data_IF_867888205197
#
_entry.id   IF_867888205197
#
_cell.length_a   1.000
_cell.length_b   1.000
_cell.length_c   1.000
_cell.angle_alpha   90.00
_cell.angle_beta   90.00
_cell.angle_gamma   90.00
#
_symmetry.space_group_name_H-M   'P 1'
#
loop_
_entity.id
_entity.type
_entity.pdbx_description
1 polymer ?
#
# COMPACT_ATOMS: atom_id res chain seq x y z
N UNK A 1 27.46 -0.59 11.13
CA UNK A 1 27.00 0.02 12.10
C UNK A 1 25.43 0.20 11.36
N UNK A 2 24.77 -0.71 11.35
CA UNK A 2 23.35 -0.27 11.19
C UNK A 2 22.33 0.65 11.48
N UNK A 3 22.25 1.96 10.22
CA UNK A 3 21.83 2.96 10.67
C UNK A 3 20.13 3.04 11.32
N UNK A 4 20.13 3.25 12.83
CA UNK A 4 18.79 4.23 12.52
C UNK A 4 17.80 4.84 12.23
N UNK A 5 16.93 4.54 11.76
CA UNK A 5 15.87 5.45 11.72
C UNK A 5 14.69 5.63 12.38
N UNK A 6 14.01 6.67 12.88
CA UNK A 6 13.02 7.02 13.74
C UNK A 6 12.86 5.33 14.97
N UNK A 7 13.96 5.15 15.47
CA UNK A 7 14.42 4.40 16.13
C UNK A 7 14.55 2.79 15.71
N UNK A 8 13.99 2.29 14.56
CA UNK A 8 14.49 0.94 14.26
C UNK A 8 15.63 1.14 12.50
N UNK A 9 16.15 -0.02 12.46
CA UNK A 9 16.74 -0.75 11.80
C UNK A 9 15.70 -0.95 10.57
N UNK A 10 16.48 -0.61 9.16
CA UNK A 10 15.31 -1.48 8.11
C UNK A 10 16.01 -3.35 8.14
N UNK A 11 15.13 -4.34 7.76
CA UNK A 11 15.25 -5.42 7.67
C UNK A 11 16.70 -5.79 6.48
N UNK A 12 17.48 -6.71 6.49
CA UNK A 12 18.55 -6.45 5.63
C UNK A 12 17.39 -7.28 4.31
N UNK A 13 17.99 -6.77 3.21
CA UNK A 13 17.68 -6.79 2.09
C UNK A 13 16.20 -6.02 1.57
N UNK A 14 15.65 -5.43 2.84
CA UNK A 14 14.42 -4.52 2.39
C UNK A 14 15.49 -3.51 0.78
N UNK A 15 14.41 -3.60 0.67
CA UNK A 15 13.88 -2.40 -0.96
C UNK A 15 13.28 -1.69 -0.67
N UNK A 16 13.70 -0.02 -0.83
CA UNK A 16 12.98 1.29 -0.80
C UNK A 16 13.17 2.26 -2.06
N UNK A 17 12.12 3.12 -2.23
CA UNK A 17 12.38 4.03 -3.41
C UNK A 17 13.49 4.67 -3.80
N UNK A 18 13.87 4.77 -4.83
CA UNK A 18 15.12 5.39 -5.18
C UNK A 18 14.97 7.04 -5.17
N UNK A 19 15.89 8.09 -5.00
CA UNK A 19 15.40 9.25 -5.63
C UNK A 19 16.35 9.98 -6.68
N UNK A 20 16.29 10.62 -7.49
CA UNK A 20 15.26 11.78 -6.83
C UNK A 20 13.91 11.44 -7.85
N UNK A 21 13.16 11.82 -7.28
CA UNK A 21 11.35 11.64 -7.60
C UNK A 21 11.65 12.63 -8.97
N UNK A 22 10.93 11.51 -10.00
CA UNK A 22 10.05 12.86 -11.27
C UNK A 22 8.89 12.34 -11.38
N UNK A 23 8.03 13.15 -12.35
CA UNK A 23 6.88 12.69 -13.18
C UNK A 23 7.04 11.52 -13.98
N UNK A 24 6.32 11.20 -13.90
CA UNK A 24 5.73 9.83 -15.05
C UNK A 24 6.17 10.79 -16.43
N UNK A 25 6.51 10.29 -17.71
CA UNK A 25 6.45 10.34 -18.64
C UNK A 25 4.70 10.18 -19.40
N UNK A 26 4.51 10.78 -20.74
CA UNK A 26 3.38 10.58 -21.35
C UNK A 26 3.00 9.44 -21.43
N UNK A 27 3.97 8.13 -22.05
CA UNK A 27 3.61 6.85 -22.26
C UNK A 27 3.93 6.28 -20.58
N UNK A 28 4.15 6.28 -19.69
CA UNK A 28 4.12 5.39 -18.29
C UNK A 28 2.74 6.22 -17.46
N UNK A 29 2.53 7.78 -17.63
CA UNK A 29 1.26 7.72 -17.94
C UNK A 29 0.19 7.27 -18.29
N UNK A 30 -0.03 7.12 -19.90
CA UNK A 30 -0.87 6.35 -20.44
C UNK A 30 -1.63 4.79 -19.77
N UNK A 31 0.58 4.08 -19.44
CA UNK A 31 0.11 2.72 -19.15
C UNK A 31 0.00 2.59 -17.70
N UNK A 32 0.23 4.02 -17.08
CA UNK A 32 -0.46 3.97 -15.64
C UNK A 32 -1.64 4.28 -15.09
N UNK A 33 -2.79 4.68 -15.50
CA UNK A 33 -3.98 5.30 -15.50
C UNK A 33 -4.99 5.17 -16.36
N UNK A 34 -5.71 3.96 -16.12
CA UNK A 34 -6.78 3.05 -15.86
C UNK A 34 -7.90 4.42 -16.64
N UNK A 35 -8.60 4.75 -17.73
CA UNK A 35 -9.70 5.31 -18.55
C UNK A 35 -10.85 4.98 -18.06
N UNK A 36 -11.20 3.60 -17.34
CA UNK A 36 -12.48 3.58 -16.69
C UNK A 36 -12.02 2.39 -15.22
N UNK A 37 -12.96 2.67 -14.26
CA UNK A 37 -13.11 1.97 -13.42
C UNK A 37 -13.04 0.64 -13.69
N UNK A 38 -11.89 -0.54 -13.52
CA UNK A 38 -12.11 -1.75 -13.26
C UNK A 38 -13.21 -2.64 -13.03
N UNK A 39 -13.48 -3.58 -13.13
CA UNK A 39 -14.17 -4.29 -12.53
C UNK A 39 -13.32 -4.62 -11.73
N UNK A 40 -12.34 -5.78 -11.83
CA UNK A 40 -11.82 -6.51 -11.55
C UNK A 40 -10.91 -5.26 -10.41
N UNK A 41 -11.33 -5.31 -8.85
CA UNK A 41 -10.06 -4.26 -8.22
C UNK A 41 -8.53 -5.65 -8.02
N UNK A 42 -8.38 -6.81 -7.88
CA UNK A 42 -7.52 -7.17 -7.73
C UNK A 42 -5.72 -6.47 -8.40
N UNK A 43 -6.39 -6.03 -9.18
CA UNK A 43 -5.19 -5.74 -10.28
C UNK A 43 -5.35 -3.84 -10.45
N UNK A 44 -5.94 -3.03 -9.32
CA UNK A 44 -6.34 -1.33 -10.08
C UNK A 44 -6.09 -0.87 -8.24
N UNK A 45 -5.46 0.26 -8.31
CA UNK A 45 -5.25 1.10 -7.48
C UNK A 45 -6.11 2.15 -7.67
N UNK A 46 -7.11 2.35 -6.60
CA UNK A 46 -7.57 3.86 -6.70
C UNK A 46 -7.58 4.59 -5.85
N UNK A 47 -7.22 5.84 -5.75
CA UNK A 47 -7.16 7.25 -5.19
C UNK A 47 -8.56 7.73 -5.35
N UNK A 48 -9.65 8.06 -3.99
CA UNK A 48 -10.37 8.31 -3.71
C UNK A 48 -10.39 9.38 -3.07
N UNK A 49 -11.37 10.41 -3.28
CA UNK A 49 -11.36 11.85 -2.38
C UNK A 49 -13.29 11.44 -1.25
N UNK A 50 -12.76 11.58 -0.14
CA UNK A 50 -14.22 11.02 1.14
C UNK A 50 -14.80 11.86 0.64
N UNK A 51 -16.24 11.77 0.67
CA UNK A 51 -16.99 13.25 0.92
C UNK A 51 -16.88 14.11 2.33
N UNK A 52 -17.44 15.03 2.45
CA UNK A 52 -17.43 15.89 3.31
C UNK A 52 -17.58 15.43 4.75
N UNK A 53 -18.42 14.45 5.06
CA UNK A 53 -18.36 13.95 6.24
C UNK A 53 -16.82 13.53 6.73
N UNK A 54 -15.84 13.04 6.02
CA UNK A 54 -14.33 13.33 6.33
C UNK A 54 -13.52 14.14 6.72
N UNK A 55 -14.32 15.50 6.77
CA UNK A 55 -13.28 16.49 7.57
C UNK A 55 -12.57 16.35 8.80
N UNK A 56 -12.06 17.46 9.55
CA UNK A 56 -11.51 17.48 10.35
C UNK A 56 -12.35 16.80 11.83
N UNK A 57 -13.44 16.67 12.05
CA UNK A 57 -14.13 16.39 13.12
C UNK A 57 -14.37 14.85 13.31
N UNK A 58 -14.49 14.60 12.23
CA UNK A 58 -14.82 12.81 11.70
C UNK A 58 -13.34 12.22 12.05
N UNK A 59 -12.31 12.80 11.18
CA UNK A 59 -10.93 12.46 11.41
C UNK A 59 -10.31 12.50 12.80
N UNK A 60 -10.61 13.26 13.32
CA UNK A 60 -10.55 13.59 14.86
C UNK A 60 -11.25 12.53 15.72
N UNK A 61 -12.36 12.34 15.26
CA UNK A 61 -13.10 11.08 15.64
C UNK A 61 -13.21 10.09 15.66
N UNK A 62 -12.48 9.71 14.48
CA UNK A 62 -11.46 8.29 14.36
C UNK A 62 -10.53 8.14 15.25
N UNK A 63 -9.78 9.08 15.04
CA UNK A 63 -8.50 9.05 16.09
C UNK A 63 -8.78 8.85 17.91
N UNK A 64 -9.82 9.25 18.05
CA UNK A 64 -10.22 9.29 19.36
C UNK A 64 -10.93 8.17 20.04
N UNK A 65 -12.14 8.17 19.58
CA UNK A 65 -13.37 7.12 19.44
C UNK A 65 -12.91 5.78 19.59
N UNK A 66 -13.72 4.54 20.63
CA UNK A 66 -14.03 3.65 20.37
C UNK A 66 -15.46 3.27 19.74
N UNK A 67 -15.77 2.51 19.00
CA UNK A 67 -17.02 1.90 18.66
C UNK A 67 -18.49 2.82 18.02
N UNK A 68 -17.32 3.61 17.16
CA UNK A 68 -18.07 4.44 16.36
C UNK A 68 -18.60 2.97 14.85
N UNK A 69 -19.56 3.42 13.98
CA UNK A 69 -19.79 3.23 12.80
C UNK A 69 -18.91 4.14 11.41
N UNK A 70 -17.75 3.74 12.18
CA UNK A 70 -16.82 4.76 10.50
C UNK A 70 -17.10 4.12 9.44
N UNK A 71 -17.66 2.94 9.05
CA UNK A 71 -17.61 2.61 7.75
C UNK A 71 -18.97 3.12 7.28
N UNK A 72 -20.25 3.56 8.13
CA UNK A 72 -21.15 4.00 7.35
C UNK A 72 -20.84 5.46 6.81
N UNK A 73 -20.10 6.40 7.17
CA UNK A 73 -19.65 7.45 5.81
C UNK A 73 -19.04 6.73 4.47
N UNK A 74 -18.52 5.75 4.96
CA UNK A 74 -17.58 4.88 3.19
C UNK A 74 -18.32 4.36 2.55
N UNK A 75 -19.94 3.97 3.02
CA UNK A 75 -20.40 3.16 2.34
C UNK A 75 -21.56 3.94 1.28
N UNK A 76 -21.13 5.36 1.50
CA UNK A 76 -21.61 6.29 0.31
C UNK A 76 -20.59 6.31 -0.36
N UNK A 77 -19.67 5.98 -0.75
CA UNK A 77 -18.44 6.23 -1.55
C UNK A 77 -17.85 4.73 -2.14
N UNK A 78 -18.13 3.70 -1.11
CA UNK A 78 -17.57 2.78 -1.61
C UNK A 78 -18.27 1.13 -0.86
N UNK A 79 -18.79 0.42 -1.76
CA UNK A 79 -19.09 -0.94 -1.48
C UNK A 79 -18.01 -1.80 -0.93
N UNK A 80 -18.30 -2.65 -0.10
CA UNK A 80 -17.00 -3.20 0.94
C UNK A 80 -17.24 -4.30 0.24
N UNK A 81 -17.90 -5.27 0.12
CA UNK A 81 -18.41 -6.44 -0.28
C UNK A 81 -18.38 -7.16 1.36
N UNK A 82 -18.52 -8.50 1.00
CA UNK A 82 -17.94 -9.54 2.22
C UNK A 82 -16.83 -10.25 2.13
N UNK A 83 -15.99 -10.70 3.04
CA UNK A 83 -16.22 -10.14 4.35
C UNK A 83 -15.71 -9.53 4.36
N UNK A 84 -16.17 -8.36 5.33
CA UNK A 84 -15.62 -6.58 6.16
C UNK A 84 -14.63 -6.91 7.13
N UNK A 85 -13.53 -6.67 7.24
CA UNK A 85 -12.54 -6.42 8.75
C UNK A 85 -11.91 -5.07 8.46
N UNK A 86 -12.45 -4.61 9.86
CA UNK A 86 -11.93 -3.20 10.21
C UNK A 86 -10.34 -3.75 10.75
N UNK A 87 -9.21 -3.10 10.82
CA UNK A 87 -8.26 -3.13 11.05
C UNK A 87 -7.57 -2.30 11.81
N UNK A 88 -8.46 -0.46 11.79
CA UNK A 88 -8.37 0.36 12.87
C UNK A 88 -7.20 1.21 13.00
N UNK A 89 -7.15 1.74 13.60
CA UNK A 89 -5.88 3.34 13.05
C UNK A 89 -4.69 2.56 13.16
N UNK A 90 -3.88 3.34 12.62
CA UNK A 90 -2.34 3.38 12.89
C UNK A 90 -1.75 4.48 12.84
N UNK A 91 -0.28 4.78 13.27
CA UNK A 91 0.23 5.77 13.34
C UNK A 91 1.48 5.26 13.36
N UNK A 92 2.61 6.27 12.32
CA UNK A 92 4.29 6.13 12.27
C UNK A 92 4.46 7.53 12.21
N UNK A 93 5.61 7.54 12.26
CA UNK A 93 6.71 8.82 12.70
C UNK A 93 6.52 9.48 11.31
N UNK A 94 6.67 10.85 11.51
CA UNK A 94 7.02 12.04 10.18
C UNK A 94 8.54 11.70 9.71
N UNK A 95 8.33 11.72 8.05
CA UNK A 95 9.55 11.80 7.51
C UNK A 95 10.45 10.59 7.01
N UNK A 96 9.25 9.54 7.35
CA UNK A 96 10.26 7.82 6.53
C UNK A 96 9.99 8.02 5.26
N UNK A 97 10.78 7.28 4.28
CA UNK A 97 10.89 6.53 3.33
C UNK A 97 9.88 5.88 2.83
N UNK A 98 9.22 4.97 4.20
CA UNK A 98 8.46 3.76 4.10
C UNK A 98 8.09 3.71 5.66
N UNK A 99 6.85 3.19 5.72
CA UNK A 99 6.52 3.14 7.53
C UNK A 99 6.34 2.02 7.79
N UNK A 100 6.00 1.05 7.09
CA UNK A 100 5.83 -0.58 7.72
C UNK A 100 6.81 -1.05 8.35
N UNK A 101 6.84 -1.35 9.65
CA UNK A 101 7.55 -1.45 11.03
C UNK A 101 6.81 -3.41 11.22
N UNK A 102 7.73 -4.37 11.07
CA UNK A 102 7.59 -6.05 11.57
C UNK A 102 8.04 -5.21 13.33
N UNK A 103 6.53 -5.57 14.16
CA UNK A 103 6.62 -5.01 15.52
C UNK A 103 7.49 -6.36 16.34
N UNK A 104 7.42 -7.49 15.79
CA UNK A 104 7.73 -8.56 16.57
C UNK A 104 9.44 -8.46 16.18
N UNK A 105 10.27 -7.65 14.96
CA UNK A 105 11.86 -8.04 14.97
C UNK A 105 11.56 -6.79 15.37
N UNK A 106 11.27 -5.37 15.49
CA UNK A 106 11.81 -3.97 15.52
C UNK A 106 12.15 -3.42 14.18
N UNK A 107 11.72 -4.23 13.16
CA UNK A 107 12.93 -3.72 12.22
C UNK A 107 11.41 -3.32 10.84
N UNK A 108 12.21 -1.91 10.12
CA UNK A 108 11.42 -1.34 8.96
C UNK A 108 11.23 -2.64 7.75
N UNK A 109 10.32 -3.16 7.25
CA UNK A 109 10.52 -4.26 6.52
C UNK A 109 10.87 -3.41 4.52
N UNK A 110 10.18 -1.88 4.64
CA UNK A 110 10.59 -1.38 2.78
C UNK A 110 9.19 -2.05 1.89
N UNK A 111 9.20 -1.76 0.98
CA UNK A 111 8.62 -2.27 -0.38
C UNK A 111 7.84 -4.10 0.41
N UNK A 112 6.84 -3.89 0.21
CA UNK A 112 6.16 -5.17 1.24
C UNK A 112 4.72 -5.73 0.36
N UNK A 113 4.55 -6.75 0.51
CA UNK A 113 3.76 -7.66 -0.23
C UNK A 113 2.52 -8.49 1.52
N UNK A 114 1.04 -7.82 1.50
CA UNK A 114 0.59 -8.04 2.88
C UNK A 114 0.41 -9.65 2.63
N UNK A 115 -0.12 -10.22 4.00
CA UNK A 115 -0.67 -11.57 3.99
C UNK A 115 -1.70 -12.57 5.23
N UNK A 116 -2.59 -11.72 4.48
CA UNK A 116 -3.63 -11.93 5.89
C UNK A 116 -4.60 -13.00 5.18
N UNK A 117 -4.71 -13.24 3.77
CA UNK A 117 -5.72 -13.99 3.41
C UNK A 117 -5.24 -15.33 2.61
N UNK A 118 -3.95 -15.23 3.25
CA UNK A 118 -3.05 -16.61 3.18
C UNK A 118 -2.66 -17.26 1.49
N UNK A 119 -2.99 -16.80 0.58
CA UNK A 119 -3.52 -17.21 -0.99
C UNK A 119 -1.82 -17.48 -0.97
N UNK A 120 -2.13 -19.03 -2.41
CA UNK A 120 -0.51 -18.68 -3.33
C UNK A 120 -0.32 -17.40 -4.36
N UNK A 121 0.93 -17.44 -4.57
CA UNK A 121 0.54 -16.85 -6.07
C UNK A 121 -0.05 -16.26 -6.66
N UNK A 122 -0.59 -17.48 -7.21
CA UNK A 122 -1.27 -17.57 -8.31
C UNK A 122 -2.79 -17.53 -7.87
N UNK A 123 -3.24 -17.23 -6.83
CA UNK A 123 -4.24 -17.16 -6.45
C UNK A 123 -4.88 -16.03 -5.81
N UNK A 124 -3.66 -15.10 -5.65
CA UNK A 124 -3.62 -13.77 -4.68
C UNK A 124 -4.54 -12.47 -5.42
N UNK A 125 -5.14 -12.91 -6.77
CA UNK A 125 -6.37 -11.70 -7.06
C UNK A 125 -7.82 -12.59 -6.78
N UNK A 126 -7.73 -13.46 -6.21
CA UNK A 126 -8.94 -13.57 -5.08
C UNK A 126 -9.34 -13.37 -3.26
N UNK A 127 -7.78 -12.63 -2.96
CA UNK A 127 -7.40 -11.93 -2.15
C UNK A 127 -8.39 -10.61 -1.96
N UNK A 128 -8.88 -9.93 -0.28
CA UNK A 128 -9.13 -9.09 -0.19
C UNK A 128 -8.48 -7.95 -0.36
N UNK A 129 -9.01 -6.40 -0.56
CA UNK A 129 -8.24 -5.34 -0.65
C UNK A 129 -8.34 -4.04 0.37
N UNK A 130 -7.75 -3.52 0.35
CA UNK A 130 -8.05 -2.52 1.32
C UNK A 130 -8.14 -1.54 1.22
N UNK A 131 -8.90 -0.77 2.15
CA UNK A 131 -8.97 0.57 1.56
C UNK A 131 -8.22 1.45 3.06
N UNK A 132 -7.39 2.16 2.82
CA UNK A 132 -6.18 3.14 3.45
C UNK A 132 -6.73 4.47 3.58
N UNK A 133 -7.10 4.76 4.75
CA UNK A 133 -7.74 6.33 4.61
C UNK A 133 -6.55 7.44 5.38
N UNK A 134 -6.28 8.28 4.98
CA UNK A 134 -5.54 9.31 5.46
C UNK A 134 -6.14 10.21 6.68
N UNK A 135 -6.10 9.98 7.92
CA UNK A 135 -6.85 10.25 8.68
C UNK A 135 -6.20 11.85 9.51
N UNK A 136 -4.76 11.58 9.39
CA UNK A 136 -3.66 12.84 9.78
C UNK A 136 -3.73 14.57 9.08
N UNK A 137 -2.78 14.67 9.73
CA UNK A 137 -3.05 16.43 9.03
C UNK A 137 -2.10 16.94 8.17
N UNK A 138 -0.81 16.09 7.80
CA UNK A 138 -0.63 16.19 6.81
C UNK A 138 -0.48 14.85 5.70
N UNK A 139 -0.54 15.68 4.09
CA UNK A 139 -0.35 14.68 3.21
C UNK A 139 0.36 13.86 3.14
N UNK A 140 0.15 12.54 2.85
CA UNK A 140 0.79 10.94 3.04
C UNK A 140 0.84 10.76 1.49
N UNK A 141 1.65 9.84 1.01
CA UNK A 141 2.46 8.90 -0.11
C UNK A 141 1.80 7.35 0.22
N UNK A 142 1.41 6.56 -0.79
CA UNK A 142 1.11 5.78 -1.24
C UNK A 142 2.32 5.25 -2.43
N UNK A 143 2.92 4.14 -2.34
CA UNK A 143 3.89 3.66 -3.07
C UNK A 143 3.62 2.00 -3.30
N UNK A 144 3.71 2.08 -4.77
CA UNK A 144 3.96 0.65 -5.35
C UNK A 144 4.72 0.18 -6.83
N UNK A 145 5.53 -0.63 -7.01
CA UNK A 145 5.09 -1.39 -8.18
C UNK A 145 3.89 -1.49 -9.38
N UNK A 146 4.10 -1.03 -10.38
CA UNK A 146 2.93 -1.43 -11.21
C UNK A 146 2.75 -2.90 -11.89
N UNK A 147 3.34 -3.23 -10.73
CA UNK A 147 2.85 -5.03 -11.36
C UNK A 147 2.50 -5.65 -10.29
N UNK A 148 1.24 -7.32 -10.51
CA UNK A 148 0.77 -7.96 -9.84
C UNK A 148 1.72 -8.75 -8.87
N UNK A 149 1.87 -9.25 -8.23
CA UNK A 149 2.51 -10.09 -7.60
C UNK A 149 3.00 -11.20 -8.29
N UNK A 150 1.90 -12.11 -9.00
CA UNK A 150 1.84 -12.65 -10.04
C UNK A 150 2.98 -12.74 -11.36
N UNK A 151 2.57 -11.50 -11.71
CA UNK A 151 3.45 -10.87 -12.81
C UNK A 151 4.98 -11.13 -12.57
N UNK A 152 4.96 -10.49 -11.70
CA UNK A 152 6.78 -10.52 -11.40
C UNK A 152 6.87 -11.45 -10.97
N UNK A 153 6.61 -12.99 -10.91
CA UNK A 153 7.16 -14.05 -10.04
C UNK A 153 6.97 -14.66 -11.62
N UNK A 154 6.23 -13.86 -13.11
CA UNK A 154 6.50 -14.69 -13.88
C UNK A 154 7.64 -13.98 -14.74
N UNK A 155 7.84 -12.59 -14.53
CA UNK A 155 9.17 -12.45 -15.21
C UNK A 155 10.51 -12.66 -14.31
N UNK A 156 10.63 -13.42 -13.15
CA UNK A 156 11.57 -13.96 -12.09
C UNK A 156 11.91 -14.98 -12.95
N UNK A 157 10.86 -15.88 -13.14
CA UNK A 157 10.65 -17.11 -13.69
C UNK A 157 11.18 -17.52 -15.31
N UNK A 158 11.13 -16.18 -15.64
CA UNK A 158 11.75 -15.78 -17.23
C UNK A 158 13.44 -15.77 -17.28
N UNK A 159 13.19 -15.03 -16.01
CA UNK A 159 15.08 -14.39 -16.19
C UNK A 159 16.14 -15.37 -15.10
N UNK A 160 15.19 -15.80 -14.71
CA UNK A 160 16.11 -17.03 -13.87
C UNK A 160 15.88 -18.18 -14.12
N UNK A 161 14.82 -18.71 -14.84
CA UNK A 161 14.90 -20.07 -15.61
C UNK A 161 14.90 -21.15 -15.02
N UNK A 162 14.10 -22.57 -15.12
CA UNK A 162 13.80 -23.53 -14.16
C UNK A 162 13.98 -24.12 -12.98
N UNK A 163 15.13 -23.36 -12.94
CA UNK A 163 15.76 -23.81 -11.54
C UNK A 163 15.32 -22.59 -10.38
N UNK A 164 14.47 -21.32 -10.79
CA UNK A 164 13.66 -20.48 -9.81
C UNK A 164 12.68 -21.26 -9.20
N UNK A 165 12.67 -21.28 -7.43
CA UNK A 165 12.00 -21.48 -7.30
C UNK A 165 10.74 -20.52 -6.53
N UNK A 166 9.58 -20.26 -6.55
CA UNK A 166 8.51 -18.93 -5.83
C UNK A 166 8.98 -19.34 -4.55
N UNK A 167 9.72 -18.12 -3.70
CA UNK A 167 9.91 -17.93 -2.21
C UNK A 167 8.75 -17.78 -0.85
N UNK A 168 8.91 -18.78 0.03
CA UNK A 168 7.75 -18.76 0.81
C UNK A 168 7.12 -17.36 1.40
N UNK A 169 7.59 -16.46 0.81
CA UNK A 169 7.51 -14.96 1.75
C UNK A 169 7.08 -13.93 0.10
N UNK A 170 5.88 -13.62 0.32
CA UNK A 170 5.77 -12.88 -1.18
C UNK A 170 6.89 -11.79 -1.53
N UNK A 171 7.08 -10.89 -0.73
CA UNK A 171 7.63 -10.22 -0.02
C UNK A 171 9.33 -10.07 -0.67
N UNK A 172 10.13 -11.44 -0.23
CA UNK A 172 11.32 -12.01 -1.01
C UNK A 172 11.03 -11.61 -2.78
N UNK A 173 9.58 -12.45 -3.28
CA UNK A 173 9.45 -12.08 -4.49
C UNK A 173 9.86 -11.04 -4.96
N UNK A 174 9.52 -9.53 -4.48
CA UNK A 174 9.53 -8.25 -4.54
C UNK A 174 11.25 -7.87 -4.65
N UNK A 175 11.92 -8.52 -2.97
CA UNK A 175 13.05 -8.08 -3.41
C UNK A 175 14.66 -8.85 -4.22
N UNK A 176 13.84 -9.76 -4.65
CA UNK A 176 14.61 -10.32 -5.94
C UNK A 176 14.20 -9.87 -7.47
N UNK A 177 12.91 -9.20 -7.31
CA UNK A 177 12.95 -8.42 -8.91
C UNK A 177 13.49 -6.67 -9.07
N UNK A 178 13.39 -6.50 -7.58
CA UNK A 178 13.82 -5.24 -7.67
C UNK A 178 15.71 -5.28 -7.47
N UNK A 179 15.85 -6.25 -6.99
CA UNK A 179 17.24 -5.96 -7.05
C UNK A 179 18.19 -5.84 -8.24
N UNK A 180 16.97 -7.46 -9.61
CA UNK A 180 17.39 -7.77 -10.72
C UNK A 180 17.06 -6.82 -11.93
N UNK A 181 15.58 -5.85 -11.49
CA UNK A 181 15.66 -4.67 -12.28
C UNK A 181 15.54 -3.64 -11.33
N UNK A 182 16.18 -3.60 -11.06
CA UNK A 182 16.71 -1.68 -10.62
C UNK A 182 16.23 -0.63 -11.02
N UNK A 183 15.95 -0.75 -12.56
CA UNK A 183 15.47 0.56 -13.15
C UNK A 183 14.03 0.75 -12.98
N UNK A 184 13.25 -0.37 -12.63
CA UNK A 184 11.82 -0.15 -12.70
C UNK A 184 11.35 0.69 -11.80
N UNK A 185 10.31 1.55 -11.95
CA UNK A 185 10.03 2.88 -11.19
C UNK A 185 9.25 2.20 -10.08
N UNK A 186 9.23 2.92 -8.94
CA UNK A 186 8.16 2.63 -8.07
C UNK A 186 7.08 3.61 -8.27
N UNK A 187 5.85 3.69 -8.32
CA UNK A 187 4.78 4.69 -8.44
C UNK A 187 4.83 5.58 -7.03
N UNK A 188 4.32 6.55 -6.51
CA UNK A 188 4.09 7.12 -5.94
C UNK A 188 2.87 8.31 -6.13
N UNK A 189 1.93 7.55 -5.34
CA UNK A 189 0.09 8.78 -5.18
C UNK A 189 0.49 9.91 -4.21
N UNK A 190 0.46 10.39 -4.35
CA UNK A 190 -0.25 11.81 -3.22
C UNK A 190 -1.70 11.46 -2.59
N UNK A 191 -1.66 11.47 -1.14
CA UNK A 191 -3.15 11.51 -0.09
C UNK A 191 -3.35 12.66 0.56
N UNK A 192 -3.67 13.65 0.22
CA UNK A 192 -4.55 15.05 0.94
C UNK A 192 -4.81 14.59 2.25
N UNK A 193 -5.14 14.99 3.20
CA UNK A 193 -5.83 14.51 4.52
C UNK A 193 -7.14 13.95 4.52
N UNK A 194 -8.09 13.09 4.44
CA UNK A 194 -9.57 12.95 3.82
C UNK A 194 -9.50 12.18 2.50
N UNK A 195 -8.49 11.99 1.89
CA UNK A 195 -8.09 11.25 0.97
C UNK A 195 -7.71 9.78 1.11
N UNK A 196 -8.37 8.62 0.62
CA UNK A 196 -8.03 7.60 0.49
C UNK A 196 -7.33 6.49 -0.51
N UNK A 197 -6.49 5.07 -0.82
CA UNK A 197 -6.56 4.55 -1.50
C UNK A 197 -6.95 3.18 -1.33
N UNK A 198 -8.16 2.52 -2.70
CA UNK A 198 -8.25 0.99 -2.38
C UNK A 198 -6.95 0.31 -3.44
N UNK A 199 -6.79 -0.78 -2.58
CA UNK A 199 -5.45 -1.44 -3.43
C UNK A 199 -5.48 -2.70 -2.88
N UNK A 200 -4.87 -3.65 -4.07
CA UNK A 200 -4.99 -5.19 -3.65
C UNK A 200 -3.71 -5.39 -2.70
N UNK A 201 -3.65 -5.12 -1.67
CA UNK A 201 -2.33 -5.21 -0.97
C UNK A 201 -1.28 -6.55 -0.93
N UNK A 202 -2.20 -7.52 -1.04
CA UNK A 202 -1.30 -8.69 -0.67
C UNK A 202 -1.36 -9.58 -2.29
N UNK A 203 -1.80 -8.70 -3.20
CA UNK A 203 -1.14 -8.65 -5.17
C UNK A 203 -0.47 -7.52 -5.79
N UNK A 204 -0.05 -7.01 -4.10
CA UNK A 204 0.69 -5.74 -4.69
C UNK A 204 1.94 -4.94 -3.88
N UNK A 205 2.93 -5.13 -4.47
CA UNK A 205 4.49 -4.70 -3.80
C UNK A 205 4.32 -2.99 -3.57
N UNK A 206 4.01 -2.67 -2.08
CA UNK A 206 3.37 -1.83 -1.77
C UNK A 206 4.05 -1.17 -0.44
N UNK A 207 3.81 -0.25 0.37
CA UNK A 207 4.38 0.65 1.26
C UNK A 207 3.37 1.80 1.60
N UNK A 208 3.63 2.68 2.78
CA UNK A 208 3.68 3.93 2.64
C UNK A 208 4.80 4.91 2.93
N UNK A 209 4.24 6.10 2.59
CA UNK A 209 5.92 7.25 2.72
C UNK A 209 4.77 8.87 3.58
N UNK A 210 5.92 8.95 4.65
CA UNK A 210 5.57 10.21 5.36
C UNK A 210 6.94 11.72 5.32
N UNK A 211 7.12 11.20 4.44
CA UNK A 211 8.02 11.90 3.71
C UNK A 211 7.83 13.78 3.52
N UNK A 212 8.16 14.48 4.32
CA UNK A 212 7.69 16.06 4.00
C UNK A 212 6.75 15.82 5.47
N UNK A 213 6.50 15.38 6.31
CA UNK A 213 5.18 15.33 7.10
C UNK A 213 6.07 16.33 8.34
N UNK A 214 4.99 16.95 8.90
CA UNK A 214 6.17 17.69 10.20
C UNK A 214 4.78 16.79 11.36
N UNK A 215 3.74 16.33 11.35
CA UNK A 215 3.19 15.32 12.63
C UNK A 215 2.91 14.01 12.07
N UNK A 216 2.66 13.09 13.19
CA UNK A 216 2.27 11.43 13.04
C UNK A 216 1.58 11.58 11.79
N UNK A 217 2.03 10.39 10.91
CA UNK A 217 1.51 10.05 9.81
C UNK A 217 0.50 9.04 10.44
N UNK A 218 -1.50 9.64 10.43
CA UNK A 218 -2.15 8.59 10.82
C UNK A 218 -3.42 7.98 9.79
N UNK A 219 -3.33 6.65 9.64
CA UNK A 219 -4.19 6.40 9.19
C UNK A 219 -5.23 5.55 9.45
N UNK A 220 -6.34 5.18 8.72
CA UNK A 220 -7.59 4.17 8.87
C UNK A 220 -8.17 3.63 7.94
N UNK A 221 -7.66 1.67 8.60
CA UNK A 221 -7.35 0.87 7.29
C UNK A 221 -8.97 0.19 7.70
N UNK A 222 -9.59 -0.57 6.53
CA UNK A 222 -10.32 -1.45 6.24
C UNK A 222 -10.05 -2.39 5.01
N UNK A 223 -10.45 -3.80 5.47
CA UNK A 223 -10.08 -4.81 4.59
C UNK A 223 -11.49 -5.34 4.11
N UNK A 224 -12.11 -5.74 2.67
CA UNK A 224 -13.00 -6.65 2.38
C UNK A 224 -12.69 -6.73 0.67
N UNK A 225 -13.72 -6.62 0.09
CA UNK A 225 -13.92 -6.84 -1.49
C UNK A 225 -14.15 -5.49 -1.97
N UNK A 226 -13.71 -4.17 -2.14
CA UNK A 226 -14.14 -3.01 -1.66
C UNK A 226 -13.77 -2.18 -3.06
N UNK A 227 -14.67 -1.44 -3.46
CA UNK A 227 -14.92 -0.83 -4.85
C UNK A 227 -15.45 0.34 -4.73
N UNK A 228 -14.73 0.95 -5.36
CA UNK A 228 -15.47 3.21 -5.10
C UNK A 228 -17.06 2.82 -6.22
N UNK A 229 -17.67 3.41 -6.30
CA UNK A 229 -19.17 3.38 -6.77
C UNK A 229 -19.05 5.52 -7.34
#
# INVERSE_FOLDING_TARGET
MTTLVGGFAYEQGSRLPREPWRRPTEEETASLIATELPRDMSTAVSIIKLPGEFYDSARDAIRTAENEDFLAPLRATCDFGEPVHCIGTGENLPGLKTVTVNHERGEYIGMHVDTWDEYDVQSLHFATNRICINIGWNARYFLFLPYSVADVACLLAEELGLGWEIPARHTEIGRQFMARFPDVPVVRCLLAPGEAYIAPTENLFHDGSSLGQSHKDEVFTVRGRIRPI
#
